data_IF_275362350383
#
_entry.id   IF_275362350383
#
_cell.length_a   1.000
_cell.length_b   1.000
_cell.length_c   1.000
_cell.angle_alpha   90.00
_cell.angle_beta   90.00
_cell.angle_gamma   90.00
#
_symmetry.space_group_name_H-M   'P 1'
#
loop_
_entity.id
_entity.type
_entity.pdbx_description
1 polymer ?
#
# COMPACT_ATOMS: atom_id res chain seq x y z
N UNK A 1 -30.34 29.25 36.38
CA UNK A 1 -28.48 28.66 36.67
C UNK A 1 -28.33 27.68 36.36
N UNK A 2 -29.74 26.42 37.21
CA UNK A 2 -29.60 25.20 36.96
C UNK A 2 -29.42 24.87 35.13
N UNK A 3 -30.21 25.48 34.48
CA UNK A 3 -29.96 25.00 33.06
C UNK A 3 -28.55 25.50 32.37
N UNK A 4 -27.87 26.54 32.86
CA UNK A 4 -26.09 26.83 32.17
C UNK A 4 -25.42 25.80 32.48
N UNK A 5 -25.62 25.48 34.08
CA UNK A 5 -24.32 24.62 34.78
C UNK A 5 -24.55 23.29 33.83
N UNK A 6 -25.97 22.63 33.67
CA UNK A 6 -25.97 21.09 32.78
C UNK A 6 -25.64 21.68 31.23
N UNK A 7 -25.76 22.74 30.49
CA UNK A 7 -25.27 23.06 29.06
C UNK A 7 -23.74 23.00 29.12
N UNK A 8 -22.96 23.83 30.29
CA UNK A 8 -21.80 24.12 30.35
C UNK A 8 -21.11 22.62 30.58
N UNK A 9 -21.86 21.30 31.51
CA UNK A 9 -20.99 20.00 31.59
C UNK A 9 -21.39 19.40 30.27
N UNK A 10 -22.13 19.48 29.92
CA UNK A 10 -22.62 18.94 28.66
C UNK A 10 -21.76 19.36 27.44
N UNK A 11 -21.04 20.46 27.01
CA UNK A 11 -20.00 20.86 26.61
C UNK A 11 -18.43 20.45 26.90
N UNK A 12 -18.44 19.86 28.01
CA UNK A 12 -17.10 19.88 28.72
C UNK A 12 -17.14 18.22 28.49
N UNK A 13 -17.91 17.69 28.37
CA UNK A 13 -18.37 16.01 28.28
C UNK A 13 -18.18 15.84 26.65
N UNK A 14 -18.56 16.61 25.87
CA UNK A 14 -18.46 16.88 24.70
C UNK A 14 -17.09 17.06 24.09
N UNK A 15 -16.15 17.82 24.64
CA UNK A 15 -14.87 17.72 24.64
C UNK A 15 -13.83 16.95 25.12
N UNK A 16 -14.47 16.08 25.97
CA UNK A 16 -13.79 15.00 26.99
C UNK A 16 -13.67 13.97 25.74
N UNK A 17 -14.29 13.95 25.11
CA UNK A 17 -14.43 12.66 24.11
C UNK A 17 -13.85 13.02 22.75
N UNK A 18 -13.66 13.64 22.56
CA UNK A 18 -12.62 14.34 21.54
C UNK A 18 -11.02 13.58 21.66
N UNK A 19 -10.89 12.70 22.37
CA UNK A 19 -9.70 11.51 22.32
C UNK A 19 -9.19 12.31 20.47
N UNK A 20 -7.87 12.79 20.82
CA UNK A 20 -7.44 13.20 19.53
C UNK A 20 -6.71 11.49 19.14
N UNK A 21 -7.41 11.40 17.68
CA UNK A 21 -6.96 9.99 17.00
C UNK A 21 -5.22 10.26 17.31
N UNK A 22 -4.88 9.11 18.20
CA UNK A 22 -3.57 9.10 18.53
C UNK A 22 -2.89 8.47 17.05
N UNK A 23 -2.16 9.37 16.19
CA UNK A 23 -1.47 8.71 15.47
C UNK A 23 -0.39 7.76 15.85
N UNK A 24 0.23 7.03 14.70
CA UNK A 24 1.29 5.55 14.81
C UNK A 24 2.31 6.19 15.12
N UNK A 25 3.02 6.38 16.10
CA UNK A 25 4.40 6.66 16.26
C UNK A 25 5.36 5.89 15.46
N UNK A 26 6.78 6.03 15.43
CA UNK A 26 7.63 5.37 14.70
C UNK A 26 8.46 4.43 15.76
N UNK A 27 7.65 4.07 17.13
CA UNK A 27 8.13 3.24 17.78
C UNK A 27 7.04 2.25 17.76
N UNK A 28 5.67 2.51 17.65
CA UNK A 28 4.56 1.94 17.56
C UNK A 28 4.60 0.53 16.16
N UNK A 29 5.19 1.45 15.18
CA UNK A 29 5.54 0.74 13.75
C UNK A 29 6.52 -0.43 13.88
N UNK A 30 6.78 -0.93 15.10
CA UNK A 30 7.98 -1.86 15.34
C UNK A 30 6.88 -2.87 16.02
N UNK A 31 5.87 -2.46 16.45
CA UNK A 31 5.12 -3.96 16.84
C UNK A 31 4.55 -5.02 15.56
N UNK A 32 5.16 -5.61 15.51
CA UNK A 32 5.29 -6.76 14.60
C UNK A 32 3.97 -7.92 14.67
N UNK A 33 3.07 -7.38 15.79
CA UNK A 33 1.92 -8.39 15.85
C UNK A 33 0.89 -7.40 14.87
N UNK A 34 1.22 -6.21 14.73
CA UNK A 34 0.09 -5.31 14.04
C UNK A 34 0.68 -4.57 12.81
N UNK A 35 2.01 -4.78 12.84
CA UNK A 35 2.64 -4.14 11.42
C UNK A 35 3.70 -5.29 11.02
N UNK A 36 3.69 -4.88 9.10
CA UNK A 36 4.28 -5.45 8.79
C UNK A 36 5.22 -4.83 7.89
N UNK A 37 6.84 -4.82 8.54
CA UNK A 37 7.99 -4.35 8.16
C UNK A 37 8.04 -4.23 6.05
N UNK A 38 8.02 -3.82 5.17
CA UNK A 38 8.41 -4.16 4.05
C UNK A 38 9.97 -3.99 4.04
N UNK A 39 10.88 -4.65 3.77
CA UNK A 39 12.54 -4.51 3.32
C UNK A 39 12.47 -4.52 2.02
N UNK A 40 12.94 -3.15 1.56
CA UNK A 40 13.18 -3.22 0.09
C UNK A 40 15.05 -3.38 -0.29
N UNK A 41 15.30 -3.96 -1.14
CA UNK A 41 16.88 -4.19 -1.76
C UNK A 41 17.15 -2.80 -1.74
N UNK A 42 18.59 -3.04 -0.74
CA UNK A 42 19.02 -1.32 -0.07
C UNK A 42 18.71 -0.61 0.88
N UNK A 43 17.83 -1.59 1.45
CA UNK A 43 17.33 -1.10 2.88
C UNK A 43 18.21 -1.12 3.72
N UNK A 44 19.57 -0.59 4.52
CA UNK A 44 20.31 -0.26 5.30
C UNK A 44 20.41 -0.46 6.64
N UNK A 45 18.94 -0.53 6.74
CA UNK A 45 18.55 -0.56 8.08
C UNK A 45 18.89 0.87 8.76
N UNK A 46 18.81 1.74 7.68
CA UNK A 46 19.13 3.00 8.66
C UNK A 46 18.10 4.08 8.77
N UNK A 47 16.85 3.53 8.52
CA UNK A 47 15.48 4.42 9.07
C UNK A 47 14.74 4.47 8.22
N UNK A 48 14.57 4.43 7.16
CA UNK A 48 13.85 4.46 6.10
C UNK A 48 12.94 3.62 5.76
N UNK A 49 11.50 3.32 6.20
CA UNK A 49 10.72 1.68 6.58
C UNK A 49 9.24 2.29 5.79
N UNK A 50 9.07 1.39 5.31
CA UNK A 50 7.57 1.07 5.17
C UNK A 50 6.89 0.29 5.93
N UNK A 51 5.83 0.11 5.90
CA UNK A 51 5.13 -0.69 7.25
C UNK A 51 3.81 -0.60 7.03
N UNK A 52 3.11 -1.94 6.58
CA UNK A 52 1.92 -2.07 6.13
C UNK A 52 1.06 -2.57 7.61
N UNK A 53 -0.18 -2.12 8.04
CA UNK A 53 -1.22 -2.18 9.23
C UNK A 53 -2.04 -3.38 8.85
N UNK A 54 -1.71 -4.66 9.20
CA UNK A 54 -2.15 -5.99 9.16
C UNK A 54 -4.01 -6.12 9.47
N UNK A 55 -4.35 -5.17 10.66
CA UNK A 55 -5.62 -5.02 10.81
C UNK A 55 -6.56 -3.84 9.86
N UNK A 56 -5.75 -3.18 8.77
CA UNK A 56 -6.38 -2.75 7.55
C UNK A 56 -6.91 -3.45 6.44
N UNK A 57 -6.07 -4.38 6.06
CA UNK A 57 -6.13 -5.72 5.15
C UNK A 57 -7.87 -5.46 4.92
N UNK A 58 -7.97 -5.26 4.10
CA UNK A 58 -9.58 -5.81 2.98
C UNK A 58 -9.66 -6.03 1.87
N UNK A 59 -9.92 -7.13 1.65
CA UNK A 59 -10.03 -8.02 0.77
C UNK A 59 -11.26 -7.52 -0.05
N UNK A 60 -11.94 -6.69 -1.28
CA UNK A 60 -12.77 -6.00 -1.68
C UNK A 60 -13.67 -6.69 -3.51
N UNK A 61 -12.80 -7.86 -3.16
CA UNK A 61 -12.87 -8.58 -4.98
C UNK A 61 -14.27 -9.01 -4.87
N UNK A 62 -14.60 -8.85 -5.63
CA UNK A 62 -16.21 -9.83 -6.39
C UNK A 62 -15.63 -10.48 -7.71
N UNK A 63 -14.93 -10.31 -8.60
CA UNK A 63 -14.29 -10.51 -9.26
C UNK A 63 -13.44 -11.57 -9.90
N UNK A 64 -13.48 -12.76 -10.25
CA UNK A 64 -12.86 -13.69 -10.49
C UNK A 64 -11.30 -13.45 -11.54
N UNK A 65 -11.47 -12.54 -11.81
CA UNK A 65 -10.30 -12.04 -13.08
C UNK A 65 -9.75 -10.51 -12.64
N UNK A 66 -9.93 -10.14 -11.26
CA UNK A 66 -9.99 -8.93 -11.20
C UNK A 66 -9.58 -9.10 -9.42
N UNK A 67 -8.96 -8.50 -8.84
CA UNK A 67 -8.64 -8.56 -7.24
C UNK A 67 -8.54 -7.27 -6.81
N UNK A 68 -9.17 -6.61 -5.84
CA UNK A 68 -9.30 -5.41 -4.98
C UNK A 68 -8.93 -5.55 -3.63
N UNK A 69 -7.80 -4.38 -3.32
CA UNK A 69 -7.22 -4.78 -1.93
C UNK A 69 -7.26 -3.33 -0.98
N UNK A 70 -8.18 -2.88 -0.10
CA UNK A 70 -7.23 -1.94 0.66
C UNK A 70 -7.01 -2.41 1.81
N UNK A 71 -5.82 -1.24 1.93
CA UNK A 71 -4.51 -1.32 3.09
C UNK A 71 -4.00 -0.12 3.78
N UNK A 72 -3.68 0.21 5.05
CA UNK A 72 -3.19 1.21 5.10
C UNK A 72 -1.57 1.18 5.14
N UNK A 73 -0.74 1.85 4.52
CA UNK A 73 0.56 1.74 4.67
C UNK A 73 1.09 3.29 5.04
N UNK A 74 2.25 3.18 6.11
CA UNK A 74 3.32 4.37 6.49
C UNK A 74 4.17 3.92 6.06
N UNK A 75 4.85 5.13 5.42
CA UNK A 75 6.32 5.53 4.98
C UNK A 75 6.82 6.56 6.37
N UNK A 76 8.23 5.86 6.61
CA UNK A 76 8.43 6.27 7.63
C UNK A 76 9.97 7.20 6.69
N UNK A 77 10.27 8.76 7.05
CA UNK A 77 11.82 9.76 6.53
C UNK A 77 12.14 10.48 7.59
N UNK A 78 12.83 9.57 8.70
CA UNK A 78 13.48 9.75 9.62
C UNK A 78 14.16 11.58 9.69
N UNK A 79 14.85 11.61 8.35
CA UNK A 79 15.61 12.79 8.45
C UNK A 79 14.88 14.20 8.25
N UNK A 80 13.75 14.02 7.81
CA UNK A 80 12.59 14.49 7.84
C UNK A 80 11.65 14.61 8.94
N UNK A 81 12.46 14.40 9.86
CA UNK A 81 10.58 13.74 10.90
C UNK A 81 8.97 13.63 10.47
N UNK A 82 8.80 12.79 9.85
CA UNK A 82 7.78 12.50 8.80
C UNK A 82 7.98 11.03 9.09
N UNK A 83 6.24 10.80 9.54
CA UNK A 83 5.37 9.48 9.20
C UNK A 83 4.07 10.14 8.30
N UNK A 84 4.38 9.18 7.05
CA UNK A 84 3.38 9.29 6.00
C UNK A 84 2.27 8.05 6.26
N UNK A 85 0.83 8.28 6.10
CA UNK A 85 0.18 7.74 6.19
C UNK A 85 -0.54 7.51 5.13
N UNK A 86 -0.83 6.50 3.93
CA UNK A 86 -1.53 6.29 3.10
C UNK A 86 -2.76 5.46 3.48
N UNK A 87 -3.68 5.29 2.98
CA UNK A 87 -4.92 4.75 2.82
C UNK A 87 -5.14 4.35 1.33
N UNK A 88 -4.53 3.48 0.74
CA UNK A 88 -4.53 2.60 -0.48
C UNK A 88 -5.31 1.85 -0.65
N UNK A 89 -5.92 1.41 -2.13
CA UNK A 89 -6.57 0.47 -2.73
C UNK A 89 -5.55 0.12 -4.11
N UNK A 90 -5.36 -0.90 -4.14
CA UNK A 90 -4.93 -2.48 -4.69
C UNK A 90 -6.06 -2.60 -5.97
N UNK A 91 -5.66 -2.24 -7.27
CA UNK A 91 -6.76 -3.11 -8.04
C UNK A 91 -5.51 -3.92 -8.77
N UNK A 92 -5.49 -5.77 -9.17
CA UNK A 92 -4.75 -6.03 -10.01
C UNK A 92 -5.77 -7.16 -11.02
N UNK A 93 -5.29 -7.01 -12.39
CA UNK A 93 -5.82 -7.82 -13.18
C UNK A 93 -4.90 -8.89 -13.31
N UNK A 94 -5.40 -10.04 -13.24
CA UNK A 94 -4.64 -11.52 -12.54
C UNK A 94 -4.60 -11.94 -14.02
N UNK A 95 -4.88 -11.32 -15.58
CA UNK A 95 -4.85 -11.75 -16.94
C UNK A 95 -3.40 -10.42 -16.93
N UNK A 96 -2.55 -10.13 -16.27
CA UNK A 96 -1.00 -9.58 -16.38
C UNK A 96 -0.34 -9.94 -15.45
N UNK A 97 -0.61 -10.93 -14.63
CA UNK A 97 0.18 -11.78 -13.91
C UNK A 97 1.56 -12.26 -14.45
N UNK A 98 3.00 -12.27 -14.06
CA UNK A 98 4.00 -12.53 -15.33
C UNK A 98 3.88 -14.08 -15.64
N UNK A 99 3.39 -15.02 -14.47
CA UNK A 99 3.15 -16.57 -14.50
C UNK A 99 1.90 -16.75 -15.81
N UNK A 100 1.05 -15.73 -15.40
CA UNK A 100 -0.26 -16.02 -16.40
C UNK A 100 -0.04 -15.73 -17.84
N UNK A 101 0.66 -14.34 -17.83
CA UNK A 101 1.47 -14.30 -19.34
C UNK A 101 2.52 -15.24 -20.24
N UNK A 102 3.07 -15.44 -18.94
CA UNK A 102 4.14 -16.72 -19.87
C UNK A 102 3.44 -17.94 -20.08
N UNK A 103 2.73 -18.41 -19.19
CA UNK A 103 1.56 -19.23 -19.44
C UNK A 103 1.06 -19.20 -20.95
N UNK A 104 0.20 -18.06 -20.91
CA UNK A 104 -0.17 -17.51 -22.24
C UNK A 104 0.20 -18.02 -23.63
N UNK A 105 1.49 -17.33 -23.82
CA UNK A 105 2.90 -17.05 -24.41
C UNK A 105 2.83 -18.83 -24.75
N UNK A 106 3.25 -19.63 -23.79
CA UNK A 106 3.53 -20.88 -23.97
C UNK A 106 2.86 -21.68 -25.06
N UNK A 107 1.40 -21.16 -24.55
CA UNK A 107 0.64 -21.89 -25.37
C UNK A 107 0.21 -21.03 -26.88
N UNK A 108 0.91 -20.35 -27.03
CA UNK A 108 0.41 -19.63 -28.44
C UNK A 108 2.39 -19.67 -28.77
N UNK A 109 3.01 -20.39 -28.44
CA UNK A 109 4.30 -20.51 -28.78
C UNK A 109 5.02 -21.86 -29.58
N UNK A 110 3.32 -22.46 -29.64
CA UNK A 110 3.30 -23.09 -31.01
C UNK A 110 3.05 -22.80 -32.51
N UNK A 111 2.47 -21.80 -32.33
CA UNK A 111 2.34 -20.67 -33.68
C UNK A 111 3.47 -19.76 -33.83
N UNK A 112 3.84 -19.27 -32.93
CA UNK A 112 4.48 -18.15 -32.68
C UNK A 112 6.11 -17.92 -32.21
N UNK A 113 7.21 -19.11 -33.09
CA UNK A 113 8.02 -19.54 -32.46
C UNK A 113 9.33 -18.51 -31.49
N UNK A 114 9.54 -17.34 -32.39
CA UNK A 114 10.18 -16.68 -31.76
C UNK A 114 9.94 -15.84 -30.85
N UNK A 115 8.80 -15.95 -29.87
CA UNK A 115 8.40 -15.03 -28.29
C UNK A 115 8.96 -15.35 -27.67
N UNK A 116 9.78 -14.38 -26.76
CA UNK A 116 11.03 -14.53 -26.03
C UNK A 116 10.31 -13.96 -24.35
N UNK A 117 11.22 -14.76 -23.57
CA UNK A 117 10.60 -14.24 -22.10
C UNK A 117 11.02 -12.60 -21.85
N UNK A 118 12.26 -12.09 -22.56
CA UNK A 118 12.36 -11.11 -22.50
C UNK A 118 11.20 -10.19 -22.62
N UNK A 119 10.48 -10.18 -24.69
CA UNK A 119 9.22 -8.95 -24.42
C UNK A 119 8.47 -9.46 -23.95
N UNK A 120 8.07 -10.60 -23.24
CA UNK A 120 6.92 -10.82 -21.66
C UNK A 120 7.50 -9.89 -20.43
N UNK A 121 8.83 -9.90 -20.38
CA UNK A 121 9.38 -8.75 -19.28
C UNK A 121 9.03 -7.36 -19.54
N UNK A 122 9.68 -6.75 -20.85
CA UNK A 122 9.33 -5.43 -21.30
C UNK A 122 7.72 -5.03 -21.35
N UNK A 123 7.18 -5.86 -21.78
CA UNK A 123 5.29 -5.45 -21.94
C UNK A 123 4.90 -5.49 -19.67
N UNK A 124 5.26 -6.49 -19.45
CA UNK A 124 5.50 -6.29 -17.85
C UNK A 124 6.00 -4.96 -17.44
N UNK A 125 7.10 -4.68 -17.87
CA UNK A 125 7.62 -3.54 -17.15
C UNK A 125 6.78 -2.32 -17.43
N UNK A 126 5.84 -2.36 -18.66
CA UNK A 126 5.47 -0.75 -19.28
C UNK A 126 3.80 -1.39 -18.53
N UNK A 127 3.13 -2.21 -18.04
CA UNK A 127 1.80 -2.61 -18.04
C UNK A 127 2.18 -3.67 -17.19
N UNK A 128 2.26 -3.19 -15.63
CA UNK A 128 2.30 -4.46 -14.86
C UNK A 128 0.92 -5.40 -14.57
N UNK A 129 -0.24 -4.30 -14.44
CA UNK A 129 -1.57 -4.85 -14.18
C UNK A 129 -2.17 -4.74 -12.73
N UNK A 130 -1.33 -4.15 -12.18
CA UNK A 130 -1.48 -3.54 -10.75
C UNK A 130 -1.22 -1.66 -10.98
N UNK A 131 -2.91 -0.94 -10.54
CA UNK A 131 -2.93 -0.10 -10.27
C UNK A 131 -3.80 0.48 -8.43
N UNK A 132 -2.48 1.47 -8.02
CA UNK A 132 -2.88 1.73 -6.93
C UNK A 132 -3.19 3.14 -7.33
N UNK A 133 -4.57 3.36 -6.32
CA UNK A 133 -5.23 4.75 -5.86
C UNK A 133 -5.10 5.26 -4.24
N UNK A 134 -4.42 6.07 -4.11
CA UNK A 134 -4.24 6.83 -2.85
C UNK A 134 -5.69 7.44 -2.34
N UNK A 135 -6.96 6.79 -1.57
CA UNK A 135 -7.71 7.26 -1.02
C UNK A 135 -7.80 8.26 -0.02
N UNK A 136 -6.82 8.08 0.75
CA UNK A 136 -6.63 9.43 2.23
C UNK A 136 -4.73 9.28 1.98
N UNK A 137 -4.60 10.24 2.79
CA UNK A 137 -3.54 10.76 2.90
C UNK A 137 -2.84 11.40 4.13
N UNK A 138 -1.96 11.16 5.34
CA UNK A 138 -1.74 11.80 6.48
C UNK A 138 -0.79 12.00 6.83
N UNK A 139 0.09 13.39 7.24
CA UNK A 139 1.34 13.09 7.88
C UNK A 139 1.54 13.58 9.05
N UNK A 140 2.28 12.97 9.82
CA UNK A 140 2.80 12.65 11.43
C UNK A 140 4.09 12.87 11.46
N UNK A 141 4.54 13.26 12.66
CA UNK A 141 6.13 13.29 13.66
C UNK A 141 6.44 11.88 13.75
N UNK A 142 7.66 11.92 14.21
CA UNK A 142 7.62 10.61 14.31
C UNK A 142 7.30 10.46 15.84
N UNK A 143 7.04 11.06 16.83
CA UNK A 143 6.18 10.78 17.95
C UNK A 143 4.66 10.66 17.64
N UNK A 144 4.55 10.94 16.00
CA UNK A 144 2.71 10.93 16.06
C UNK A 144 1.86 11.99 15.90
N UNK A 145 2.89 13.11 16.21
CA UNK A 145 1.73 14.39 16.31
C UNK A 145 1.16 14.54 15.30
N UNK A 146 0.23 15.08 14.72
CA UNK A 146 0.10 15.68 13.50
C UNK A 146 0.86 16.92 12.38
N UNK A 147 0.99 16.68 11.33
CA UNK A 147 1.60 17.73 10.35
C UNK A 147 0.34 18.00 9.29
N UNK A 148 1.09 19.01 8.95
CA UNK A 148 0.63 19.42 7.43
C UNK A 148 0.95 18.34 6.22
N UNK A 149 -0.58 18.26 5.81
CA UNK A 149 0.17 17.25 4.72
C UNK A 149 0.49 18.00 3.11
N UNK A 150 1.56 17.34 3.22
CA UNK A 150 2.90 17.25 2.17
C UNK A 150 2.12 16.80 0.51
N UNK A 151 2.98 17.09 -0.44
CA UNK A 151 2.39 16.76 -1.59
C UNK A 151 3.13 14.81 -1.57
N UNK A 152 2.28 14.39 -2.16
CA UNK A 152 2.15 12.40 -2.20
C UNK A 152 4.16 12.32 -2.42
N UNK A 153 4.78 11.41 -1.86
CA UNK A 153 5.43 10.49 -2.38
C UNK A 153 5.39 10.05 -3.89
N UNK A 154 6.45 10.08 -4.81
CA UNK A 154 6.52 9.36 -6.14
C UNK A 154 5.59 7.97 -5.74
N UNK A 155 5.07 7.68 -6.80
CA UNK A 155 4.19 5.89 -6.63
C UNK A 155 3.07 6.09 -5.71
N UNK A 156 2.99 7.37 -5.10
CA UNK A 156 1.51 7.23 -3.68
C UNK A 156 1.05 8.38 -4.58
N UNK A 157 0.76 8.79 -6.05
CA UNK A 157 -0.45 9.79 -5.98
C UNK A 157 -1.50 9.17 -6.29
N UNK A 158 -2.61 10.09 -6.80
CA UNK A 158 -4.13 10.01 -6.94
C UNK A 158 -4.37 8.47 -7.07
N UNK A 159 -3.90 7.98 -8.60
CA UNK A 159 -3.82 6.66 -9.51
C UNK A 159 -2.50 6.74 -9.86
N UNK A 160 -1.79 5.57 -9.80
CA UNK A 160 -0.73 5.30 -10.44
C UNK A 160 -0.90 3.36 -10.85
N UNK A 161 -0.19 3.80 -12.21
CA UNK A 161 0.05 2.53 -12.50
C UNK A 161 1.31 1.85 -12.51
N UNK A 162 1.69 0.78 -11.43
CA UNK A 162 2.93 0.61 -10.27
C UNK A 162 3.29 -0.72 -11.42
N UNK A 163 4.40 -0.53 -11.76
CA UNK A 163 5.20 -1.23 -12.88
C UNK A 163 6.84 -1.41 -11.79
N UNK A 164 7.23 -2.86 -12.37
CA UNK A 164 8.10 -3.36 -11.52
C UNK A 164 9.62 -2.43 -11.75
N UNK A 165 9.98 -1.65 -12.41
CA UNK A 165 11.15 -0.73 -12.84
C UNK A 165 11.59 -0.15 -11.36
N UNK A 166 12.91 1.08 -11.72
CA UNK A 166 13.59 1.00 -10.84
C UNK A 166 12.47 2.21 -9.68
N UNK A 167 11.91 3.15 -10.68
CA UNK A 167 11.39 4.01 -9.86
C UNK A 167 10.02 3.97 -9.55
N UNK A 168 9.32 2.86 -9.25
CA UNK A 168 8.28 2.64 -8.69
C UNK A 168 7.99 1.67 -8.33
N UNK A 169 9.37 0.48 -8.08
CA UNK A 169 9.95 -0.75 -7.56
C UNK A 169 9.29 -0.89 -6.21
N UNK A 170 9.37 0.60 -5.76
CA UNK A 170 8.74 0.33 -4.03
C UNK A 170 7.57 -0.30 -4.11
N UNK A 171 7.01 0.82 -4.61
CA UNK A 171 5.17 1.15 -4.28
C UNK A 171 4.69 -0.25 -5.10
N UNK A 172 5.03 -1.14 -5.95
CA UNK A 172 5.24 -2.37 -6.34
C UNK A 172 4.82 -2.97 -5.77
N UNK A 173 6.53 -3.49 -5.10
CA UNK A 173 6.66 -4.06 -3.94
C UNK A 173 6.09 -4.31 -2.96
N UNK A 174 5.35 -3.27 -2.19
CA UNK A 174 3.91 -3.16 -1.55
C UNK A 174 3.12 -3.78 -1.76
N UNK A 175 2.42 -3.36 -3.49
CA UNK A 175 1.05 -3.77 -3.53
C UNK A 175 1.36 -5.39 -3.64
N UNK A 176 2.05 -5.97 -4.04
CA UNK A 176 2.87 -7.40 -4.47
C UNK A 176 2.76 -8.24 -2.86
N UNK A 177 3.22 -7.89 -2.01
CA UNK A 177 3.16 -8.02 -0.52
C UNK A 177 2.04 -7.96 0.16
N UNK A 178 1.21 -7.00 -0.27
CA UNK A 178 -0.04 -7.02 0.10
C UNK A 178 -1.08 -8.65 -0.12
N UNK A 179 -0.71 -8.21 -1.64
CA UNK A 179 -1.30 -9.23 -2.52
C UNK A 179 -1.09 -10.72 -1.85
N UNK A 180 0.00 -11.04 -1.93
CA UNK A 180 0.76 -12.35 -0.76
C UNK A 180 0.04 -12.61 0.00
N UNK A 181 -0.03 -11.70 1.52
CA UNK A 181 -0.75 -11.61 2.36
C UNK A 181 -2.00 -12.29 2.38
N UNK A 182 -3.02 -11.58 1.57
CA UNK A 182 -4.28 -11.83 1.10
C UNK A 182 -4.60 -13.36 0.75
N UNK A 183 -3.88 -14.08 -0.17
CA UNK A 183 -3.83 -14.96 -1.27
C UNK A 183 -2.58 -15.68 -1.22
N UNK A 184 -1.67 -15.69 -0.26
CA UNK A 184 -0.92 -16.99 0.32
C UNK A 184 0.25 -17.38 -0.79
N UNK A 185 0.03 -15.96 -2.54
CA UNK A 185 1.22 -16.38 -3.21
C UNK A 185 1.36 -14.65 -3.33
N UNK A 186 2.63 -14.51 -4.29
CA UNK A 186 2.87 -13.36 -4.79
C UNK A 186 2.17 -13.42 -5.87
N UNK A 187 1.62 -12.14 -6.69
CA UNK A 187 0.61 -11.64 -7.80
C UNK A 187 1.02 -11.77 -9.35
N UNK A 188 2.36 -11.88 -8.99
CA UNK A 188 3.24 -12.20 -10.41
C UNK A 188 3.33 -13.79 -10.41
N UNK A 189 2.77 -14.78 -9.45
CA UNK A 189 3.16 -16.05 -9.61
C UNK A 189 1.66 -16.55 -9.60
N UNK A 190 0.58 -16.08 -9.88
CA UNK A 190 -0.58 -16.46 -10.16
C UNK A 190 -0.74 -17.10 -11.77
N UNK A 191 -0.99 -18.11 -12.24
CA UNK A 191 -1.33 -18.66 -13.17
C UNK A 191 -3.09 -19.18 -13.34
N UNK A 192 -4.13 -18.43 -14.07
CA UNK A 192 -5.18 -19.32 -14.63
C UNK A 192 -5.31 -19.62 -15.71
#
# INVERSE_FOLDING_TARGET
>A
MKHFVFLVALVCVLCASLNPVKAVSNTELQDTSRFTRIISKGDTGGGDGKYIELSTIRNNSTDAHTKNIEAKIYVVLPSSDLIREYKVRYDYDLNRSFANMVAKASKLKTRLPDFSLNELWNIKMMESGIVGTVLNQQDYTLNGESKPTQPPLKGYENVTFLTPTDFDFESYHVANRIFKMVYGTFYDDVIR
#
